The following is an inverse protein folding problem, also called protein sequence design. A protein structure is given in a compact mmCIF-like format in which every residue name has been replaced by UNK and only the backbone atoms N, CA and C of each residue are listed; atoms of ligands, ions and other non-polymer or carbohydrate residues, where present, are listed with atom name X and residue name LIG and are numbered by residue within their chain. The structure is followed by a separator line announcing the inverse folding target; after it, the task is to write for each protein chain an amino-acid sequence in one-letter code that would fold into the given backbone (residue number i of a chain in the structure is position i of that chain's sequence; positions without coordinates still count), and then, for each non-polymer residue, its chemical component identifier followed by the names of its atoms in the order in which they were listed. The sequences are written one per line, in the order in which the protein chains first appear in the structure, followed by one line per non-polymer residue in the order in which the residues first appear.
data_IF_277896389177
#
_entry.id   IF_277896389177
#
_cell.length_a   1.000
_cell.length_b   1.000
_cell.length_c   1.000
_cell.angle_alpha   90.00
_cell.angle_beta   90.00
_cell.angle_gamma   90.00
#
_symmetry.space_group_name_H-M   'P 1'
#
loop_
_entity.id
_entity.type
_entity.pdbx_description
1 polymer ?
#
# COMPACT_ATOMS: atom_id res chain seq x y z
N UNK A 1 13.03 -14.16 32.36
CA UNK A 1 12.42 -12.62 31.92
C UNK A 1 11.36 -13.42 31.32
N UNK A 2 10.00 -13.49 31.90
CA UNK A 2 8.53 -14.29 31.05
C UNK A 2 7.88 -13.66 29.74
N UNK A 3 8.81 -14.18 28.65
CA UNK A 3 7.82 -13.87 27.65
C UNK A 3 6.46 -14.34 27.40
N UNK A 4 5.88 -14.99 28.24
CA UNK A 4 4.14 -15.77 28.80
C UNK A 4 3.68 -14.33 28.75
N UNK A 5 3.67 -13.38 29.72
CA UNK A 5 2.87 -12.15 29.23
C UNK A 5 2.77 -10.87 27.79
N UNK A 6 3.65 -11.40 27.17
CA UNK A 6 3.59 -10.31 25.89
C UNK A 6 2.42 -11.62 24.81
N UNK A 7 2.56 -12.99 24.93
CA UNK A 7 1.47 -13.86 24.12
C UNK A 7 -0.07 -14.01 24.79
N UNK A 8 -0.07 -13.56 26.43
CA UNK A 8 -1.44 -14.07 27.00
C UNK A 8 -2.53 -13.16 26.28
N UNK A 9 -2.29 -12.51 24.90
CA UNK A 9 -2.94 -11.99 24.13
C UNK A 9 -4.16 -12.90 23.94
N UNK A 10 -5.27 -12.39 24.08
CA UNK A 10 -6.77 -13.53 23.43
C UNK A 10 -6.24 -13.08 22.09
N UNK A 11 -5.54 -14.38 20.96
CA UNK A 11 -5.78 -14.67 19.75
C UNK A 11 -7.20 -13.71 19.29
N UNK A 12 -8.41 -13.73 19.86
CA UNK A 12 -9.91 -13.33 20.18
C UNK A 12 -9.63 -11.54 19.57
N UNK A 13 -8.79 -10.76 20.50
CA UNK A 13 -8.58 -9.27 20.26
C UNK A 13 -7.51 -9.06 18.61
N UNK A 14 -6.76 -10.18 18.66
CA UNK A 14 -6.03 -9.81 17.24
C UNK A 14 -6.92 -10.12 16.07
N UNK A 15 -7.56 -11.43 15.77
CA UNK A 15 -8.17 -11.14 15.27
C UNK A 15 -9.50 -10.26 15.24
N UNK A 16 -10.38 -9.69 16.08
CA UNK A 16 -11.14 -8.84 15.96
C UNK A 16 -10.34 -7.35 15.44
N UNK A 17 -8.83 -7.03 15.79
CA UNK A 17 -8.10 -5.81 15.54
C UNK A 17 -8.46 -5.97 13.61
N UNK A 18 -8.01 -7.62 13.49
CA UNK A 18 -7.60 -7.34 12.08
C UNK A 18 -8.82 -7.85 11.30
N UNK A 19 -9.92 -8.63 11.91
CA UNK A 19 -11.10 -8.24 10.80
C UNK A 19 -11.96 -7.04 11.00
N UNK A 20 -11.84 -5.87 11.98
CA UNK A 20 -11.83 -4.43 11.40
C UNK A 20 -11.02 -3.82 10.45
N UNK A 21 -9.49 -4.42 10.48
CA UNK A 21 -9.07 -4.02 10.04
C UNK A 21 -9.11 -4.34 8.29
N UNK A 22 -9.66 -5.90 8.01
CA UNK A 22 -10.02 -6.37 6.37
C UNK A 22 -11.13 -5.55 6.41
N UNK A 23 -12.29 -4.99 7.19
CA UNK A 23 -14.04 -4.51 7.21
C UNK A 23 -13.31 -3.41 6.19
N UNK A 24 -12.47 -2.68 7.34
CA UNK A 24 -12.33 -1.33 6.60
C UNK A 24 -11.54 -1.26 5.32
N UNK A 25 -10.42 -2.37 4.96
CA UNK A 25 -10.19 -2.69 3.51
C UNK A 25 -11.10 -2.33 2.49
N UNK A 26 -12.34 -3.33 2.93
CA UNK A 26 -13.34 -3.58 1.85
C UNK A 26 -14.40 -2.15 1.35
N UNK A 27 -13.91 -1.36 2.39
CA UNK A 27 -14.45 0.11 2.26
C UNK A 27 -13.58 0.99 1.15
N UNK A 28 -12.42 0.35 0.53
CA UNK A 28 -11.47 1.13 -0.09
C UNK A 28 -12.07 1.48 -1.58
N UNK A 29 -12.60 0.36 -1.93
CA UNK A 29 -13.02 0.99 -3.78
C UNK A 29 -14.05 2.02 -3.34
N UNK A 30 -15.15 2.49 -2.08
CA UNK A 30 -16.21 3.41 -2.52
C UNK A 30 -15.10 4.37 -2.07
N UNK A 31 -14.09 4.66 -1.55
CA UNK A 31 -13.00 6.23 -0.94
C UNK A 31 -12.60 6.44 -2.44
N UNK A 32 -12.16 6.03 -3.27
CA UNK A 32 -11.76 6.07 -4.88
C UNK A 32 -12.42 6.89 -5.74
N UNK A 33 -13.90 6.36 -5.38
CA UNK A 33 -15.25 6.80 -6.54
C UNK A 33 -15.61 8.63 -5.86
N UNK A 34 -15.00 8.59 -4.62
CA UNK A 34 -14.95 10.19 -3.86
C UNK A 34 -13.94 11.03 -4.20
N UNK A 35 -12.88 10.13 -3.92
CA UNK A 35 -11.70 11.55 -3.90
C UNK A 35 -11.00 12.34 -5.47
N UNK A 36 -11.73 11.57 -6.31
CA UNK A 36 -12.06 12.75 -7.84
C UNK A 36 -12.39 13.41 -7.71
N UNK A 37 -13.70 13.97 -7.00
CA UNK A 37 -14.19 15.08 -6.63
C UNK A 37 -13.89 16.11 -5.97
N UNK A 38 -12.49 15.89 -5.44
CA UNK A 38 -11.87 16.80 -4.05
C UNK A 38 -10.50 17.68 -5.25
N UNK A 39 -9.90 16.84 -6.35
CA UNK A 39 -8.38 16.66 -6.62
C UNK A 39 -8.92 17.98 -8.09
N UNK A 40 -9.56 18.19 -8.33
CA UNK A 40 -10.34 19.35 -9.43
C UNK A 40 -9.81 20.72 -8.80
N UNK A 41 -9.66 20.69 -7.60
CA UNK A 41 -9.29 22.18 -6.75
C UNK A 41 -7.85 22.31 -6.18
N UNK A 42 -6.68 21.39 -6.56
CA UNK A 42 -5.47 21.54 -5.95
C UNK A 42 -4.42 21.34 -6.57
N UNK A 43 -4.77 21.44 -7.93
CA UNK A 43 -3.74 20.94 -9.28
C UNK A 43 -2.94 22.51 -9.23
N UNK A 44 -3.20 23.77 -8.92
CA UNK A 44 -2.02 24.27 -9.10
C UNK A 44 -1.26 25.18 -8.26
N UNK A 45 -0.31 24.17 -7.81
CA UNK A 45 0.89 24.44 -6.61
C UNK A 45 1.92 23.92 -6.13
N UNK A 46 2.09 22.91 -7.19
CA UNK A 46 3.47 21.95 -7.36
C UNK A 46 3.74 21.97 -8.77
N UNK A 47 4.84 22.96 -9.60
CA UNK A 47 5.39 22.60 -10.69
C UNK A 47 6.85 22.37 -9.98
N UNK A 48 7.32 21.38 -9.75
CA UNK A 48 8.47 20.73 -9.72
C UNK A 48 8.93 19.80 -11.03
N UNK A 49 9.71 21.26 -11.56
CA UNK A 49 10.59 20.93 -12.99
C UNK A 49 11.19 19.40 -12.67
N UNK A 50 10.58 18.75 -13.66
CA UNK A 50 11.29 17.57 -14.43
C UNK A 50 11.12 17.53 -15.92
N UNK A 51 11.95 18.58 -16.60
CA UNK A 51 12.24 18.82 -17.62
C UNK A 51 13.51 17.75 -18.17
N UNK A 52 12.45 16.86 -18.77
CA UNK A 52 13.65 15.52 -19.76
C UNK A 52 12.76 15.61 -20.92
N UNK A 53 13.06 16.21 -22.07
CA UNK A 53 13.41 16.01 -23.55
C UNK A 53 12.22 14.84 -24.28
N UNK A 54 10.92 15.63 -24.01
CA UNK A 54 9.70 15.59 -25.08
C UNK A 54 10.52 15.57 -26.36
N UNK A 55 10.42 14.30 -27.14
CA UNK A 55 11.27 14.68 -28.52
C UNK A 55 9.69 13.70 -29.46
N UNK A 56 9.44 14.04 -30.23
CA UNK A 56 8.39 13.94 -31.17
C UNK A 56 8.29 12.56 -31.16
N UNK A 57 6.64 12.16 -31.38
CA UNK A 57 5.84 10.91 -31.71
C UNK A 57 5.83 10.68 -32.82
N UNK A 58 6.83 10.01 -33.49
CA UNK A 58 6.73 9.51 -35.09
C UNK A 58 6.20 8.20 -34.87
N UNK A 59 4.70 7.80 -35.60
CA UNK A 59 4.26 5.94 -35.54
C UNK A 59 5.26 5.67 -36.52
N UNK A 60 6.05 4.46 -35.86
CA UNK A 60 7.15 3.80 -36.53
C UNK A 60 6.68 2.31 -35.92
N UNK A 61 6.96 0.95 -36.90
CA UNK A 61 6.59 -0.37 -36.16
C UNK A 61 7.83 -0.04 -34.52
N UNK A 62 7.30 -1.32 -33.99
CA UNK A 62 8.05 -1.91 -32.71
C UNK A 62 9.22 -1.19 -32.37
N UNK A 63 9.15 -0.04 -32.02
CA UNK A 63 10.13 0.75 -31.12
C UNK A 63 9.63 0.51 -29.29
N UNK A 64 10.11 -0.65 -28.87
CA UNK A 64 9.91 -0.74 -27.02
C UNK A 64 10.25 0.78 -26.63
N UNK A 65 8.53 0.97 -26.45
CA UNK A 65 9.10 2.14 -24.79
C UNK A 65 9.15 1.53 -23.49
N UNK A 66 10.26 2.11 -22.98
CA UNK A 66 10.44 1.58 -21.36
C UNK A 66 9.08 2.14 -20.31
N UNK A 67 8.94 3.43 -20.80
CA UNK A 67 8.08 4.11 -19.78
C UNK A 67 6.57 3.14 -19.79
N UNK A 68 6.18 2.65 -21.04
CA UNK A 68 4.54 1.58 -20.73
C UNK A 68 4.92 0.35 -20.45
N UNK A 69 6.24 -0.27 -20.02
CA UNK A 69 6.77 -1.30 -19.52
C UNK A 69 7.10 -1.14 -17.85
N UNK A 70 7.28 0.00 -17.74
CA UNK A 70 7.06 0.47 -15.89
C UNK A 70 6.00 0.64 -15.96
N UNK A 71 5.14 1.39 -16.20
CA UNK A 71 4.11 1.47 -15.75
C UNK A 71 2.95 0.36 -15.98
N UNK A 72 3.17 0.02 -16.54
CA UNK A 72 2.04 -1.41 -16.62
C UNK A 72 2.59 -2.60 -15.65
N UNK A 73 3.85 -2.31 -15.14
CA UNK A 73 4.67 -3.60 -13.84
C UNK A 73 4.05 -2.95 -12.71
N UNK A 74 4.16 -1.61 -12.64
CA UNK A 74 3.78 -0.99 -11.14
C UNK A 74 2.19 -0.42 -11.34
N UNK A 75 1.69 -0.58 -12.44
CA UNK A 75 -0.20 -0.14 -12.04
C UNK A 75 -1.17 -1.54 -11.35
N UNK A 76 -1.84 -1.52 -10.40
CA UNK A 76 -2.78 -2.72 -9.99
C UNK A 76 -3.51 -2.57 -11.75
N UNK A 77 -3.78 -4.49 -11.41
CA UNK A 77 -4.18 -5.12 -12.34
C UNK A 77 -5.46 -5.75 -12.38
N UNK A 78 -5.79 -6.48 -12.89
CA UNK A 78 -7.41 -7.53 -12.53
C UNK A 78 -7.20 -8.71 -13.21
N UNK A 79 -5.61 -9.00 -13.83
CA UNK A 79 -4.91 -10.36 -14.08
C UNK A 79 -3.13 -10.40 -13.37
N UNK A 80 -3.36 -11.16 -12.62
CA UNK A 80 -2.27 -11.73 -11.80
C UNK A 80 -1.42 -12.29 -12.99
N UNK A 81 -0.33 -11.69 -13.44
CA UNK A 81 1.14 -12.30 -14.38
C UNK A 81 1.35 -13.67 -13.35
N UNK A 82 1.59 -14.72 -13.82
CA UNK A 82 2.91 -15.86 -12.79
C UNK A 82 3.94 -16.02 -13.63
N UNK A 83 3.91 -16.46 -14.94
CA UNK A 83 5.20 -16.32 -15.70
C UNK A 83 4.80 -16.41 -17.59
N UNK A 84 5.86 -15.73 -18.28
CA UNK A 84 5.18 -15.56 -19.70
C UNK A 84 3.55 -15.20 -19.67
N UNK A 85 2.98 -16.37 -20.68
CA UNK A 85 1.42 -16.01 -20.83
C UNK A 85 0.75 -16.72 -20.26
N UNK A 86 1.51 -17.53 -18.73
CA UNK A 86 0.38 -17.79 -17.75
C UNK A 86 0.14 -16.54 -16.73
N UNK A 87 -1.02 -16.25 -17.02
CA UNK A 87 -1.60 -15.26 -15.95
C UNK A 87 -3.04 -15.95 -15.07
N UNK A 88 -3.27 -15.49 -14.01
CA UNK A 88 -4.41 -16.10 -13.09
C UNK A 88 -5.50 -14.36 -13.12
N UNK A 89 -6.54 -14.80 -13.85
CA UNK A 89 -7.77 -14.34 -13.88
C UNK A 89 -8.14 -14.15 -12.50
N UNK A 90 -8.32 -12.38 -11.78
CA UNK A 90 -9.03 -12.21 -10.89
C UNK A 90 -10.73 -12.46 -10.98
N UNK A 91 -11.28 -12.30 -9.86
CA UNK A 91 -13.07 -11.90 -9.73
C UNK A 91 -13.10 -10.41 -10.30
N UNK A 92 -13.62 -10.16 -11.06
CA UNK A 92 -14.69 -8.72 -10.89
C UNK A 92 -16.27 -9.19 -10.51
N UNK A 93 -16.10 -7.67 -9.93
CA UNK A 93 -17.45 -7.76 -9.07
C UNK A 93 -17.70 -6.40 -9.31
N UNK A 94 -18.59 -6.07 -9.86
CA UNK A 94 -19.15 -4.55 -10.11
C UNK A 94 -20.42 -4.33 -9.85
N UNK A 95 -20.76 -3.25 -9.16
CA UNK A 95 -22.43 -2.77 -8.55
C UNK A 95 -22.85 -1.63 -9.48
N UNK A 96 -23.50 -1.95 -10.38
CA UNK A 96 -24.24 -1.22 -11.53
C UNK A 96 -25.60 -0.62 -10.90
N UNK A 97 -26.12 0.31 -11.30
CA UNK A 97 -27.67 0.63 -10.94
C UNK A 97 -28.60 -0.20 -11.03
N UNK A 98 -28.23 -1.16 -12.00
CA UNK A 98 -29.16 -2.22 -12.68
C UNK A 98 -28.99 -2.77 -11.74
N UNK A 99 -27.88 -3.69 -10.77
CA UNK A 99 -27.38 -4.63 -9.97
C UNK A 99 -26.70 -5.05 -9.93
N UNK A 100 -26.16 -6.08 -9.27
CA UNK A 100 -24.43 -6.59 -9.08
C UNK A 100 -24.26 -7.73 -10.16
N UNK A 101 -22.82 -7.48 -10.85
CA UNK A 101 -22.66 -8.28 -11.73
C UNK A 101 -21.19 -9.04 -11.43
N UNK A 102 -20.57 -9.94 -11.26
CA UNK A 102 -19.81 -10.70 -10.94
C UNK A 102 -19.40 -11.41 -12.27
N UNK A 103 -17.68 -11.62 -12.60
CA UNK A 103 -17.19 -12.23 -13.72
C UNK A 103 -15.51 -12.62 -13.27
N UNK A 104 -15.05 -12.72 -14.40
CA UNK A 104 -13.89 -13.54 -14.19
C UNK A 104 -13.49 -12.52 -15.42
N UNK A 105 -11.82 -11.83 -14.91
CA UNK A 105 -11.21 -10.43 -15.86
C UNK A 105 -10.81 -11.51 -17.07
N UNK A 106 -10.50 -12.66 -16.52
CA UNK A 106 -10.32 -13.66 -18.22
C UNK A 106 -11.12 -13.28 -18.88
N UNK A 107 -12.58 -13.24 -19.03
CA UNK A 107 -13.22 -13.01 -19.69
C UNK A 107 -12.87 -11.61 -20.75
N UNK A 108 -12.00 -10.95 -20.15
CA UNK A 108 -11.39 -9.37 -21.00
C UNK A 108 -10.37 -10.00 -22.30
N UNK A 109 -9.92 -10.77 -22.08
CA UNK A 109 -8.92 -11.25 -23.10
C UNK A 109 -7.62 -10.73 -22.61
N UNK A 110 -7.28 -10.23 -21.75
CA UNK A 110 -5.67 -9.35 -21.70
C UNK A 110 -6.41 -7.99 -22.12
N UNK A 111 -7.88 -7.45 -22.40
CA UNK A 111 -8.46 -6.04 -22.95
C UNK A 111 -8.67 -6.18 -24.40
N UNK A 112 -8.69 -7.30 -24.86
CA UNK A 112 -8.24 -7.41 -26.38
C UNK A 112 -10.14 -7.48 -26.93
N UNK A 113 -10.71 -8.09 -25.85
CA UNK A 113 -12.56 -8.02 -26.18
C UNK A 113 -13.36 -7.36 -25.08
N UNK A 114 -14.46 -6.91 -25.75
CA UNK A 114 -15.39 -6.42 -24.85
C UNK A 114 -16.20 -7.42 -24.13
N UNK A 115 -16.22 -7.82 -22.49
CA UNK A 115 -17.05 -8.89 -22.03
C UNK A 115 -19.10 -8.19 -21.76
N UNK A 116 -19.54 -9.04 -22.68
CA UNK A 116 -21.44 -9.12 -22.10
C UNK A 116 -21.68 -9.34 -21.23
N UNK A 117 -21.80 -8.59 -20.12
CA UNK A 117 -22.51 -8.94 -18.35
C UNK A 117 -23.58 -9.20 -19.33
N UNK A 118 -24.62 -9.32 -18.17
CA UNK A 118 -26.02 -9.65 -17.98
C UNK A 118 -26.94 -7.86 -18.19
N UNK A 119 -26.14 -7.21 -17.73
CA UNK A 119 -27.01 -5.98 -17.48
C UNK A 119 -26.18 -4.13 -18.83
N UNK A 120 -24.88 -4.58 -18.64
CA UNK A 120 -23.79 -3.76 -20.01
C UNK A 120 -23.02 -4.84 -20.61
N UNK A 121 -22.53 -3.78 -21.68
CA UNK A 121 -21.32 -4.66 -22.52
C UNK A 121 -20.00 -3.84 -21.63
N UNK A 122 -18.85 -4.32 -21.02
CA UNK A 122 -17.96 -4.26 -20.26
C UNK A 122 -16.32 -3.67 -20.96
N UNK A 123 -15.33 -2.84 -20.96
CA UNK A 123 -14.21 -3.00 -21.66
C UNK A 123 -13.23 -2.16 -20.59
N UNK A 124 -12.53 -3.05 -20.46
CA UNK A 124 -10.93 -2.73 -19.71
C UNK A 124 -10.15 -1.80 -20.57
N UNK A 125 -10.12 -0.53 -20.51
CA UNK A 125 -9.77 0.67 -20.95
C UNK A 125 -8.41 0.77 -20.92
N UNK A 126 -7.99 0.82 -21.79
CA UNK A 126 -6.58 0.96 -21.73
C UNK A 126 -6.94 2.66 -22.31
N UNK A 127 -5.94 3.38 -21.69
CA UNK A 127 -6.64 4.72 -21.94
C UNK A 127 -6.00 5.49 -23.19
N UNK A 128 -7.09 6.19 -23.99
CA UNK A 128 -7.29 7.02 -24.88
C UNK A 128 -5.81 7.58 -25.18
N UNK A 129 -5.35 7.34 -26.20
CA UNK A 129 -3.94 8.58 -26.75
C UNK A 129 -4.25 9.76 -26.52
N UNK A 130 -3.56 10.83 -25.94
CA UNK A 130 -3.99 11.92 -25.72
C UNK A 130 -4.59 12.39 -24.47
N UNK A 131 -4.74 11.94 -23.52
CA UNK A 131 -4.76 12.74 -22.48
C UNK A 131 -3.67 12.25 -21.36
N UNK A 132 -2.91 13.77 -20.67
CA UNK A 132 -2.56 13.70 -19.59
C UNK A 132 -1.69 13.17 -18.32
N UNK A 133 -0.38 12.54 -18.52
CA UNK A 133 -0.11 11.54 -17.54
C UNK A 133 -0.99 11.18 -16.67
N UNK A 134 -1.40 12.96 -15.71
CA UNK A 134 -1.34 12.28 -14.44
C UNK A 134 -2.44 12.16 -13.55
N UNK A 135 -3.53 11.40 -14.65
CA UNK A 135 -5.00 11.44 -13.78
C UNK A 135 -4.99 9.87 -13.90
N UNK A 136 -4.01 9.41 -14.53
CA UNK A 136 -4.72 7.88 -14.56
C UNK A 136 -3.30 6.66 -14.16
N UNK A 137 -2.17 7.15 -13.50
CA UNK A 137 -1.54 6.43 -13.41
C UNK A 137 -1.33 5.57 -12.70
N UNK A 138 -2.64 4.82 -11.93
CA UNK A 138 -2.54 3.50 -11.30
C UNK A 138 -3.14 2.83 -11.38
N UNK A 139 -4.24 2.19 -11.80
CA UNK A 139 -5.48 1.34 -12.49
C UNK A 139 -6.10 1.55 -13.50
N UNK A 140 -6.13 0.36 -14.48
CA UNK A 140 -6.92 0.31 -15.40
C UNK A 140 -8.37 -0.03 -15.37
N UNK A 141 -9.51 0.91 -15.46
CA UNK A 141 -10.57 0.77 -15.14
C UNK A 141 -11.26 0.60 -15.76
N UNK A 142 -12.30 0.03 -15.31
CA UNK A 142 -13.87 -1.22 -16.14
C UNK A 142 -15.09 -0.29 -16.51
N UNK A 143 -15.15 0.05 -17.64
CA UNK A 143 -15.91 1.00 -18.32
C UNK A 143 -16.89 0.44 -19.32
N UNK A 144 -17.87 1.55 -18.90
CA UNK A 144 -19.04 0.33 -20.20
C UNK A 144 -19.28 1.05 -21.63
N UNK A 145 -19.57 -0.03 -22.22
CA UNK A 145 -19.58 0.35 -23.68
C UNK A 145 -20.96 0.29 -24.17
N UNK A 146 -21.16 1.88 -24.69
CA UNK A 146 -22.48 1.63 -25.36
C UNK A 146 -22.83 1.17 -26.42
N UNK A 147 -24.55 1.04 -26.98
CA UNK A 147 -24.73 0.75 -27.95
C UNK A 147 -24.03 0.59 -29.25
N UNK A 148 -23.53 2.02 -29.50
CA UNK A 148 -22.77 2.50 -30.63
C UNK A 148 -20.79 1.94 -30.44
N UNK A 149 -20.78 1.02 -29.62
CA UNK A 149 -19.18 1.09 -29.64
C UNK A 149 -18.68 1.86 -29.01
N UNK A 150 -18.70 2.87 -28.11
CA UNK A 150 -18.38 3.69 -27.63
C UNK A 150 -18.13 3.23 -26.29
N UNK A 151 -17.16 4.22 -25.54
CA UNK A 151 -17.27 4.40 -24.03
C UNK A 151 -18.54 5.34 -23.27
N UNK A 152 -19.60 4.78 -22.66
CA UNK A 152 -20.54 5.56 -22.11
C UNK A 152 -19.76 6.07 -20.88
N UNK A 153 -19.50 7.60 -20.91
CA UNK A 153 -18.69 7.84 -19.50
C UNK A 153 -19.45 8.25 -18.73
N UNK A 154 -20.91 8.36 -19.16
CA UNK A 154 -21.91 8.53 -17.93
C UNK A 154 -22.56 7.58 -17.07
N UNK A 155 -22.63 6.11 -17.94
CA UNK A 155 -22.65 4.70 -17.39
C UNK A 155 -22.05 4.47 -16.68
N UNK A 156 -20.77 4.55 -16.91
CA UNK A 156 -19.24 4.11 -16.21
C UNK A 156 -18.96 5.01 -14.70
N UNK A 157 -19.26 6.29 -14.67
CA UNK A 157 -19.31 6.85 -13.94
C UNK A 157 -20.46 6.71 -12.62
N UNK A 158 -21.40 5.23 -13.08
CA UNK A 158 -22.40 5.04 -11.66
C UNK A 158 -21.85 3.59 -11.52
N UNK A 159 -20.72 3.43 -11.86
CA UNK A 159 -20.25 1.59 -11.11
C UNK A 159 -19.46 1.86 -10.78
N UNK A 160 -19.71 1.54 -9.12
CA UNK A 160 -18.82 1.02 -8.32
C UNK A 160 -18.28 -0.41 -8.54
N UNK A 161 -16.60 -0.03 -8.42
CA UNK A 161 -15.68 -1.46 -8.86
C UNK A 161 -15.31 -1.80 -7.47
N UNK A 162 -15.57 -3.31 -7.19
CA UNK A 162 -15.33 -3.91 -5.91
C UNK A 162 -14.51 -4.81 -6.20
N UNK A 163 -13.99 -4.70 -7.38
CA UNK A 163 -12.99 -6.51 -8.19
C UNK A 163 -12.05 -6.36 -6.83
N UNK A 164 -11.28 -7.41 -7.06
CA UNK A 164 -10.30 -8.17 -6.67
C UNK A 164 -9.13 -8.07 -7.51
N UNK A 165 -8.30 -6.99 -7.32
CA UNK A 165 -7.49 -6.69 -8.13
C UNK A 165 -5.83 -7.50 -7.45
N UNK A 166 -4.97 -7.52 -8.30
CA UNK A 166 -3.34 -8.16 -8.22
C UNK A 166 -2.90 -7.24 -6.22
N UNK A 167 -2.95 -6.13 -6.63
CA UNK A 167 -2.89 -5.80 -5.10
C UNK A 167 -3.48 -6.30 -4.09
N UNK A 168 -5.31 -6.25 -3.77
CA UNK A 168 -5.84 -6.97 -3.12
C UNK A 168 -5.99 -8.33 -2.66
N UNK A 169 -5.58 -9.12 -3.96
CA UNK A 169 -5.45 -10.09 -3.79
C UNK A 169 -3.66 -10.64 -2.98
N UNK A 170 -3.02 -9.96 -3.11
CA UNK A 170 -1.37 -9.69 -2.33
C UNK A 170 -1.69 -9.65 -1.12
N UNK A 171 -2.39 -8.25 -0.99
CA UNK A 171 -3.04 -8.40 0.35
C UNK A 171 -3.28 -8.91 1.21
N UNK A 172 -5.02 -9.62 1.06
CA UNK A 172 -5.51 -11.20 1.44
C UNK A 172 -4.17 -11.97 1.59
N UNK A 173 -3.35 -12.51 0.77
CA UNK A 173 -2.54 -13.39 0.85
C UNK A 173 -0.88 -12.98 2.24
N UNK A 174 -1.01 -11.69 2.24
CA UNK A 174 -0.41 -11.29 3.20
C UNK A 174 -0.99 -11.69 4.58
N UNK A 175 -2.49 -10.96 5.11
CA UNK A 175 -3.01 -11.00 5.97
C UNK A 175 -2.86 -12.65 6.38
N UNK A 176 -3.55 -13.86 5.55
CA UNK A 176 -3.51 -15.58 5.76
C UNK A 176 -1.89 -15.64 6.04
N UNK A 177 -0.91 -15.51 5.28
CA UNK A 177 0.52 -15.57 5.68
C UNK A 177 0.83 -14.88 7.95
N UNK A 178 0.24 -14.08 7.23
CA UNK A 178 0.46 -13.29 9.27
C UNK A 178 -0.43 -14.28 10.14
N UNK A 179 -1.62 -14.66 9.44
CA UNK A 179 -2.36 -15.41 10.45
C UNK A 179 -1.59 -16.70 11.12
N UNK A 180 -1.23 -17.46 9.72
CA UNK A 180 -0.79 -18.75 9.97
C UNK A 180 0.73 -18.35 10.88
N UNK A 181 1.26 -17.70 10.70
CA UNK A 181 2.60 -17.62 11.04
C UNK A 181 2.27 -17.38 12.52
N UNK A 182 1.91 -16.16 12.67
CA UNK A 182 1.28 -15.83 14.63
C UNK A 182 0.76 -16.70 15.44
N UNK A 183 -0.23 -17.40 14.58
CA UNK A 183 -0.83 -18.54 15.20
C UNK A 183 0.35 -19.74 15.16
N UNK A 184 1.34 -20.27 14.09
CA UNK A 184 1.64 -20.94 14.62
C UNK A 184 2.64 -20.95 15.72
N UNK A 185 3.35 -19.94 15.87
CA UNK A 185 4.54 -19.12 16.44
C UNK A 185 3.72 -19.04 18.00
N UNK A 186 2.45 -19.20 18.16
CA UNK A 186 1.76 -18.43 19.74
C UNK A 186 1.53 -19.90 20.16
N UNK A 187 1.12 -20.58 18.92
CA UNK A 187 0.86 -22.13 19.38
C UNK A 187 2.16 -22.68 20.02
N UNK A 188 3.35 -22.61 19.16
CA UNK A 188 4.82 -22.91 20.17
C UNK A 188 5.15 -22.73 20.55
N UNK A 189 5.02 -20.84 21.15
CA UNK A 189 5.36 -20.56 22.57
C UNK A 189 4.25 -21.28 23.76
N UNK A 190 3.24 -21.37 23.81
CA UNK A 190 2.06 -22.38 24.51
C UNK A 190 2.49 -24.00 24.94
N UNK A 191 3.45 -24.23 23.62
CA UNK A 191 3.95 -26.09 23.32
C UNK A 191 5.41 -26.37 24.63
N UNK A 192 5.78 -24.84 24.33
CA UNK A 192 7.44 -24.80 25.10
C UNK A 192 8.00 -23.76 25.83
N UNK A 193 7.06 -23.98 27.12
CA UNK A 193 7.28 -22.75 27.86
C UNK A 193 8.25 -23.14 29.22
N UNK A 194 8.95 -22.11 28.98
CA UNK A 194 10.18 -22.38 29.85
C UNK A 194 11.11 -23.46 29.24
N UNK A 195 11.27 -23.49 27.89
CA UNK A 195 11.43 -24.30 26.79
C UNK A 195 12.48 -22.95 25.68
N UNK A 196 13.91 -23.88 25.04
CA UNK A 196 14.38 -22.40 24.33
C UNK A 196 13.56 -22.30 22.94
N UNK A 197 13.36 -21.51 22.50
CA UNK A 197 12.84 -20.97 21.23
C UNK A 197 13.30 -22.30 19.78
N UNK A 198 12.82 -22.61 18.96
CA UNK A 198 13.28 -23.53 17.63
C UNK A 198 12.13 -23.15 16.87
N UNK A 199 13.47 -23.54 15.58
CA UNK A 199 12.90 -23.04 14.04
C UNK A 199 11.97 -21.78 14.14
N UNK A 200 11.03 -21.44 13.59
CA UNK A 200 10.21 -20.83 13.15
C UNK A 200 10.08 -18.90 14.65
N UNK A 201 9.62 -19.63 15.66
CA UNK A 201 9.72 -19.14 16.69
C UNK A 201 11.07 -18.48 17.42
N UNK A 202 12.23 -18.93 17.20
CA UNK A 202 13.59 -18.42 17.56
C UNK A 202 13.76 -17.46 15.80
N UNK A 203 13.33 -17.89 15.00
CA UNK A 203 13.45 -16.38 14.18
C UNK A 203 12.99 -15.38 14.15
N UNK A 204 11.49 -15.33 14.72
CA UNK A 204 10.71 -14.25 14.73
C UNK A 204 11.17 -13.45 16.35
N UNK A 205 11.62 -14.40 17.52
CA UNK A 205 11.77 -13.98 18.76
C UNK A 205 13.07 -12.79 18.48
N UNK A 206 13.95 -12.56 17.63
CA UNK A 206 14.71 -11.36 18.03
C UNK A 206 14.20 -10.11 17.13
N UNK A 207 13.69 -9.95 16.55
CA UNK A 207 11.90 -9.13 15.84
C UNK A 207 11.12 -8.53 16.61
N UNK A 208 10.61 -9.83 17.22
CA UNK A 208 9.67 -9.21 18.21
C UNK A 208 10.05 -8.85 19.69
N UNK A 209 11.12 -9.13 19.85
CA UNK A 209 12.11 -8.30 21.37
C UNK A 209 12.66 -6.96 20.74
N UNK A 210 13.03 -6.87 19.60
CA UNK A 210 13.68 -5.30 19.23
C UNK A 210 12.30 -4.48 18.94
N UNK A 211 11.09 -4.66 18.31
CA UNK A 211 10.16 -3.95 18.33
C UNK A 211 9.67 -3.58 19.52
N UNK A 212 9.44 -4.46 20.96
CA UNK A 212 9.42 -4.35 21.99
C UNK A 212 10.18 -3.45 22.96
N UNK A 213 11.59 -4.10 22.73
CA UNK A 213 12.27 -2.84 23.94
C UNK A 213 12.93 -2.09 23.34
N UNK A 214 13.25 -1.91 21.79
CA UNK A 214 13.91 -0.69 21.13
C UNK A 214 12.96 0.24 20.68
N UNK A 215 11.81 -0.40 20.12
CA UNK A 215 10.69 0.55 19.45
C UNK A 215 9.18 1.21 20.58
N UNK A 216 9.10 -0.42 21.33
CA UNK A 216 7.91 0.00 21.75
C UNK A 216 7.95 1.09 23.53
N UNK A 217 9.05 0.15 23.88
CA UNK A 217 9.28 0.93 25.07
C UNK A 217 9.36 2.11 25.68
N UNK A 218 10.59 2.36 24.73
CA UNK A 218 11.77 3.59 24.65
C UNK A 218 10.36 5.12 24.63
N UNK A 219 9.19 4.62 23.69
CA UNK A 219 8.94 5.42 22.96
C UNK A 219 6.77 5.76 23.55
N UNK A 220 6.58 4.62 24.55
CA UNK A 220 4.95 4.61 24.41
C UNK A 220 5.12 4.52 26.37
N UNK A 221 6.60 4.11 26.63
CA UNK A 221 6.21 4.33 27.78
C UNK A 221 5.89 2.74 28.76
N UNK A 222 4.76 2.72 30.26
CA UNK A 222 4.57 2.05 30.74
C UNK A 222 3.08 0.90 30.03
N UNK A 223 2.45 1.39 28.89
CA UNK A 223 1.25 1.30 28.65
C UNK A 223 1.66 0.51 27.37
N UNK A 224 3.00 0.45 26.98
CA UNK A 224 3.18 -0.19 25.71
C UNK A 224 2.81 -1.29 25.51
N UNK A 225 2.83 -2.64 26.53
CA UNK A 225 1.86 -3.88 25.76
C UNK A 225 0.24 -3.72 25.52
N UNK A 226 -0.32 -2.32 25.74
CA UNK A 226 -1.70 -2.19 24.95
C UNK A 226 -1.51 -2.13 23.42
N UNK A 227 -0.22 -1.26 22.85
CA UNK A 227 -0.30 -1.49 21.33
C UNK A 227 0.94 -1.86 20.50
N UNK A 228 1.46 -2.89 21.60
CA UNK A 228 2.07 -3.81 20.72
C UNK A 228 1.50 -4.88 19.61
N UNK A 229 0.50 -5.23 20.05
CA UNK A 229 -0.17 -5.98 18.79
C UNK A 229 -0.28 -5.13 17.91
N UNK A 230 -0.85 -3.42 17.68
CA UNK A 230 -0.60 -2.82 16.40
C UNK A 230 0.33 -2.63 15.59
N UNK A 231 1.58 -2.54 16.54
CA UNK A 231 3.00 -2.46 16.33
C UNK A 231 3.70 -3.27 15.43
N UNK A 232 3.30 -4.60 16.06
CA UNK A 232 3.80 -6.11 15.52
C UNK A 232 3.08 -6.06 14.27
N UNK A 233 1.42 -5.79 14.14
CA UNK A 233 0.97 -5.95 12.79
C UNK A 233 1.34 -5.58 11.56
N UNK A 234 1.13 -3.87 12.18
CA UNK A 234 1.76 -2.81 11.09
C UNK A 234 3.40 -3.25 10.30
N UNK A 235 4.30 -3.45 11.09
CA UNK A 235 5.48 -4.31 11.09
C UNK A 235 5.45 -4.88 9.98
N UNK A 236 5.06 -5.96 10.24
CA UNK A 236 4.98 -7.26 9.24
C UNK A 236 4.12 -7.51 8.40
N UNK A 237 3.24 -6.86 8.02
CA UNK A 237 2.72 -6.26 7.55
C UNK A 237 2.52 -5.30 6.08
N UNK A 238 3.78 -4.57 6.65
CA UNK A 238 4.88 -3.86 5.57
C UNK A 238 5.80 -4.54 5.20
N UNK A 239 6.67 -5.25 6.13
CA UNK A 239 7.72 -5.98 5.81
C UNK A 239 7.11 -7.15 5.10
N UNK A 240 6.08 -7.80 5.04
CA UNK A 240 5.86 -9.04 4.35
C UNK A 240 5.42 -8.63 2.49
N UNK A 241 4.44 -7.26 2.70
CA UNK A 241 4.24 -6.69 1.61
C UNK A 241 5.05 -6.14 0.80
N UNK A 242 6.23 -5.43 1.07
CA UNK A 242 7.37 -5.39 0.95
C UNK A 242 8.33 -6.33 0.17
N UNK A 243 8.53 -7.25 0.95
CA UNK A 243 9.33 -8.77 0.46
C UNK A 243 8.49 -9.23 -0.49
N UNK A 244 7.07 -9.38 -0.32
CA UNK A 244 6.51 -9.85 -1.68
C UNK A 244 6.24 -8.82 -2.85
N UNK A 245 6.33 -7.57 -2.87
CA UNK A 245 6.92 -6.70 -4.35
C UNK A 245 7.82 -6.86 -4.70
N UNK A 246 8.87 -7.54 -4.44
CA UNK A 246 10.45 -7.52 -4.71
C UNK A 246 10.42 -8.84 -5.63
N UNK A 247 9.54 -10.24 -4.99
CA UNK A 247 9.70 -11.10 -5.53
C UNK A 247 9.17 -11.02 -6.92
N UNK A 248 9.37 -11.36 -8.36
CA UNK A 248 9.29 -11.08 -9.47
C UNK A 248 8.16 -12.05 -10.00
N UNK A 249 7.86 -13.20 -9.05
CA UNK A 249 7.51 -14.30 -9.54
C UNK A 249 6.07 -14.73 -8.46
N UNK A 250 5.28 -14.83 -9.12
CA UNK A 250 4.06 -15.24 -8.17
C UNK A 250 4.37 -16.23 -7.37
N UNK A 251 3.64 -15.78 -5.95
CA UNK A 251 3.07 -15.08 -5.54
C UNK A 251 3.51 -13.69 -5.11
N UNK A 252 4.47 -13.03 -6.04
CA UNK A 252 5.14 -11.59 -5.69
C UNK A 252 4.44 -10.97 -6.88
N UNK A 253 5.17 -9.76 -7.00
CA UNK A 253 5.20 -8.71 -7.96
C UNK A 253 4.22 -7.70 -8.10
N UNK A 254 3.26 -7.91 -7.01
CA UNK A 254 2.06 -6.75 -6.14
C UNK A 254 2.79 -5.74 -6.00
N UNK A 255 2.55 -4.24 -6.24
CA UNK A 255 3.15 -3.27 -5.42
C UNK A 255 2.07 -2.72 -4.82
N UNK A 256 1.59 -3.45 -3.15
CA UNK A 256 0.56 -3.32 -2.69
C UNK A 256 1.14 -1.76 -2.04
N UNK A 257 2.40 -1.79 -0.78
CA UNK A 257 3.07 -0.73 -0.72
C UNK A 257 3.36 0.92 -1.31
N UNK A 258 3.51 0.11 -2.72
CA UNK A 258 3.40 1.51 -3.84
C UNK A 258 2.03 1.60 -4.42
N UNK A 259 0.99 1.31 -4.02
CA UNK A 259 -0.53 1.79 -3.80
C UNK A 259 -1.10 2.79 -2.72
N UNK A 260 -1.04 4.29 -3.52
CA UNK A 260 -0.79 5.72 -2.17
C UNK A 260 -2.39 5.35 -1.99
N UNK A 261 -3.21 4.67 -2.09
CA UNK A 261 -4.48 4.36 -1.11
C UNK A 261 -4.02 3.46 0.14
N UNK A 262 -3.51 2.29 -0.40
CA UNK A 262 -3.22 1.26 1.05
C UNK A 262 -2.14 2.13 1.84
N UNK A 263 -1.07 2.93 1.39
CA UNK A 263 -0.37 3.50 2.02
C UNK A 263 -1.21 4.64 2.87
N UNK A 264 -1.79 5.71 2.78
CA UNK A 264 -3.15 6.64 2.86
C UNK A 264 -3.78 5.76 4.43
N UNK A 265 -4.39 4.84 3.81
CA UNK A 265 -5.02 3.78 4.70
C UNK A 265 -4.03 3.65 6.35
N UNK A 266 -3.18 2.98 6.07
CA UNK A 266 -2.56 2.78 7.28
C UNK A 266 -1.82 3.72 7.83
N UNK A 267 -1.75 4.86 6.68
CA UNK A 267 -1.29 5.92 7.76
C UNK A 267 -2.46 6.85 8.55
N UNK A 268 -4.04 6.26 8.03
CA UNK A 268 -5.53 7.04 8.85
C UNK A 268 -5.34 6.12 9.74
N UNK A 269 -5.01 5.06 9.72
CA UNK A 269 -5.29 3.74 10.92
C UNK A 269 -4.51 4.47 12.55
N UNK A 270 -3.22 4.59 11.64
CA UNK A 270 -2.74 5.21 12.79
C UNK A 270 -2.78 6.69 13.46
N UNK A 271 -3.48 7.47 12.40
CA UNK A 271 -4.08 8.55 13.24
C UNK A 271 -5.17 8.23 14.18
N UNK A 272 -5.81 7.84 13.46
CA UNK A 272 -6.93 7.44 14.32
C UNK A 272 -6.65 6.68 15.74
N UNK A 273 -5.78 5.65 15.81
CA UNK A 273 -5.28 4.82 17.02
C UNK A 273 -4.57 6.36 17.74
N UNK A 274 -3.61 7.21 17.16
CA UNK A 274 -3.47 8.19 17.96
C UNK A 274 -3.92 9.19 18.67
N UNK A 275 -5.51 9.28 17.78
CA UNK A 275 -6.05 10.72 18.24
C UNK A 275 -7.48 9.60 19.36
N UNK A 276 -7.78 8.52 19.12
CA UNK A 276 -8.88 8.13 20.06
C UNK A 276 -8.21 7.86 21.19
N UNK A 277 -6.44 7.43 21.49
CA UNK A 277 -6.05 7.05 22.57
C UNK A 277 -5.43 8.32 23.21
N UNK A 278 -5.46 9.52 22.68
CA UNK A 278 -5.09 11.07 22.72
C UNK A 278 -5.59 11.08 24.43
N UNK A 279 -5.21 11.33 25.49
CA UNK A 279 -4.73 12.04 26.73
C UNK A 279 -5.55 13.26 26.68
N UNK A 280 -5.87 13.77 27.64
CA UNK A 280 -6.86 14.88 28.16
C UNK A 280 -5.78 16.54 27.53
N UNK A 281 -4.56 15.60 28.22
CA UNK A 281 -3.34 16.80 28.41
C UNK A 281 -2.90 17.04 26.59
N UNK A 282 -3.02 15.82 25.71
CA UNK A 282 -3.08 16.60 24.47
C UNK A 282 -4.06 17.12 23.46
N UNK A 283 -5.47 16.46 24.13
CA UNK A 283 -6.28 17.59 23.42
C UNK A 283 -6.10 19.14 24.02
N UNK A 284 -5.97 18.95 25.33
CA UNK A 284 -5.54 20.33 25.44
C UNK A 284 -4.32 21.52 25.08
N UNK A 285 -3.29 20.84 24.90
CA UNK A 285 -2.22 21.35 24.02
C UNK A 285 -2.57 21.68 22.74
N UNK A 286 -3.53 20.90 22.01
CA UNK A 286 -4.05 21.29 20.68
C UNK A 286 -5.10 22.13 20.29
N UNK A 287 -6.08 22.36 21.60
CA UNK A 287 -7.16 23.12 21.37
C UNK A 287 -6.83 24.61 22.53
N UNK A 288 -5.80 24.31 23.27
CA UNK A 288 -5.73 24.99 24.14
C UNK A 288 -3.91 25.47 24.72
N UNK A 289 -3.15 25.66 23.70
CA UNK A 289 -1.39 25.62 24.08
C UNK A 289 -1.23 26.21 24.86
N UNK A 290 -0.46 26.33 25.79
CA UNK A 290 0.36 26.83 26.88
C UNK A 290 0.78 28.57 26.44
N UNK A 291 0.26 29.20 25.54
CA UNK A 291 0.75 30.78 25.09
C UNK A 291 -0.38 31.39 25.44
N UNK A 292 0.21 32.92 25.20
CA UNK A 292 -0.78 34.49 25.36
C UNK A 292 -2.10 34.22 24.12
N UNK A 293 -3.18 34.06 25.24
CA UNK A 293 -4.28 34.07 24.08
C UNK A 293 -4.26 34.72 22.60
N UNK A 294 -3.57 35.99 22.39
CA UNK A 294 -3.45 36.12 20.87
C UNK A 294 -2.90 35.71 19.81
N UNK A 295 -2.18 34.97 20.33
CA UNK A 295 -1.27 33.75 19.80
C UNK A 295 -2.31 32.33 19.30
N UNK A 296 -3.24 32.27 20.15
CA UNK A 296 -4.34 30.91 19.48
C UNK A 296 -4.91 31.03 17.96
N UNK A 297 -4.79 32.14 17.26
CA UNK A 297 -5.30 32.16 15.97
C UNK A 297 -4.58 31.29 15.26
N UNK A 298 -2.95 31.87 15.58
CA UNK A 298 -2.32 31.02 15.00
C UNK A 298 -1.71 29.49 15.29
N UNK A 299 -1.53 29.24 16.79
CA UNK A 299 -0.79 28.27 17.17
C UNK A 299 -2.23 26.73 17.15
N UNK A 300 -3.41 27.05 17.01
CA UNK A 300 -4.39 25.82 16.76
C UNK A 300 -4.16 25.58 15.25
N UNK A 301 -4.94 26.41 14.48
CA UNK A 301 -3.99 26.20 12.86
C UNK A 301 -2.78 25.34 12.71
N UNK A 302 -1.87 25.71 13.39
CA UNK A 302 -0.27 25.08 13.22
C UNK A 302 -0.53 23.74 13.69
N UNK A 303 -1.36 23.43 15.09
CA UNK A 303 -1.07 22.13 15.93
C UNK A 303 -1.87 21.13 15.22
N UNK A 304 -3.02 21.85 14.52
CA UNK A 304 -3.88 20.81 13.81
C UNK A 304 -3.11 20.52 12.16
N UNK A 305 -2.52 21.16 11.80
CA UNK A 305 -1.69 20.86 10.63
C UNK A 305 -0.42 19.73 10.92
N UNK A 306 0.20 20.29 12.03
CA UNK A 306 0.75 18.93 12.66
C UNK A 306 0.12 17.86 12.85
N UNK A 307 -0.69 17.42 13.26
CA UNK A 307 -1.69 16.47 13.81
C UNK A 307 -2.17 15.41 11.98
N UNK A 308 -2.20 16.51 11.28
CA UNK A 308 -2.41 15.53 9.77
C UNK A 308 -1.45 15.27 9.08
N UNK A 309 -0.22 16.51 9.22
CA UNK A 309 1.09 16.06 8.49
C UNK A 309 1.71 14.63 8.36
N UNK A 310 1.54 14.30 9.76
CA UNK A 310 2.31 13.42 10.39
C UNK A 310 2.16 11.89 9.02
N UNK A 311 1.05 11.50 9.57
CA UNK A 311 0.61 10.54 8.85
C UNK A 311 0.39 10.43 7.13
N UNK A 312 0.52 11.77 6.77
CA UNK A 312 0.66 12.25 5.49
C UNK A 312 2.24 12.03 5.23
N UNK A 313 3.08 12.45 5.96
CA UNK A 313 4.41 11.88 5.86
C UNK A 313 5.00 10.33 6.18
N UNK A 314 3.92 9.49 6.56
CA UNK A 314 4.21 8.12 6.74
C UNK A 314 3.92 7.72 5.43
N UNK A 315 2.77 7.62 4.81
CA UNK A 315 2.32 8.38 3.50
C UNK A 315 2.92 7.76 2.27
N UNK A 316 2.93 9.02 2.12
CA UNK A 316 4.45 9.80 0.88
C UNK A 316 5.69 8.59 1.11
N UNK A 317 6.36 9.17 2.18
CA UNK A 317 7.52 8.18 2.60
C UNK A 317 7.28 6.56 1.97
N UNK A 318 6.19 5.94 2.62
CA UNK A 318 6.19 4.63 1.97
C UNK A 318 5.61 4.06 0.61
N UNK A 319 5.23 5.15 0.17
CA UNK A 319 4.59 5.04 -1.28
C UNK A 319 5.99 5.61 -1.96
N UNK A 320 6.53 6.45 -1.66
CA UNK A 320 7.65 7.33 -2.68
C UNK A 320 8.86 6.22 -2.77
N UNK A 321 9.31 5.49 -1.75
CA UNK A 321 10.27 4.68 -1.69
C UNK A 321 10.25 3.69 -2.41
N UNK A 322 9.35 2.75 -2.12
CA UNK A 322 8.72 1.44 -2.94
C UNK A 322 8.70 2.01 -4.49
N UNK A 323 7.61 2.59 -4.77
CA UNK A 323 7.49 3.30 -5.76
C UNK A 323 8.92 3.34 -6.65
N UNK A 324 9.92 4.37 -6.33
CA UNK A 324 11.03 4.25 -6.54
C UNK A 324 11.75 3.71 -6.92
N UNK A 325 11.54 2.64 -6.32
CA UNK A 325 12.78 1.02 -5.97
C UNK A 325 12.27 1.04 -7.41
N UNK A 326 10.83 0.26 -7.70
CA UNK A 326 10.80 -0.43 -8.89
C UNK A 326 10.89 0.15 -9.88
N UNK A 327 10.72 1.48 -10.42
CA UNK A 327 10.79 2.23 -11.32
C UNK A 327 11.99 2.51 -11.89
N UNK A 328 13.36 2.53 -10.84
CA UNK A 328 14.80 2.25 -11.08
C UNK A 328 15.23 0.88 -11.50
N UNK A 329 14.83 -0.07 -10.72
CA UNK A 329 15.26 -0.99 -11.29
C UNK A 329 14.33 -1.96 -12.73
N UNK A 330 13.48 -1.29 -13.09
CA UNK A 330 12.61 -1.66 -14.43
C UNK A 330 13.45 -0.54 -15.61
N UNK A 331 13.53 0.70 -15.15
CA UNK A 331 14.61 1.51 -15.89
C UNK A 331 16.22 0.88 -16.51
N UNK A 332 16.52 0.41 -15.25
CA UNK A 332 17.99 -0.24 -15.69
C UNK A 332 17.67 -1.47 -16.45
N UNK A 333 16.62 -2.74 -16.20
CA UNK A 333 16.61 -3.50 -17.03
C UNK A 333 16.10 -3.23 -18.81
N UNK A 334 15.51 -2.02 -18.80
CA UNK A 334 14.72 -1.66 -19.89
C UNK A 334 15.92 -1.06 -20.84
N UNK A 335 17.06 -0.33 -20.13
CA UNK A 335 18.29 -0.03 -20.95
C UNK A 335 19.10 -1.28 -21.64
N UNK A 336 18.83 -2.43 -21.37
CA UNK A 336 19.34 -3.32 -22.60
C UNK A 336 19.21 -3.51 -23.18
N UNK A 337 17.50 -3.53 -23.58
CA UNK A 337 16.59 -3.43 -24.64
C UNK A 337 16.55 -2.11 -25.83
N UNK A 338 16.65 -0.74 -25.03
CA UNK A 338 17.27 0.59 -25.84
C UNK A 338 17.98 0.26 -26.60
N UNK A 339 19.37 -0.08 -25.97
CA UNK A 339 20.76 -0.18 -26.83
C UNK A 339 20.96 -1.42 -27.32
N UNK A 340 20.05 -2.68 -27.42
CA UNK A 340 19.95 -3.83 -28.28
C UNK A 340 21.22 -4.31 -27.78
N UNK A 341 21.97 -4.02 -27.15
CA UNK A 341 23.53 -4.56 -27.11
C UNK A 341 23.84 -5.36 -25.67
N UNK A 342 24.32 -6.94 -26.15
CA UNK A 342 24.54 -7.56 -25.16
C UNK A 342 25.25 -7.37 -24.56
N UNK A 343 26.50 -6.24 -24.94
CA UNK A 343 27.57 -5.90 -24.27
C UNK A 343 27.50 -5.07 -23.08
N UNK A 344 26.18 -4.33 -22.84
CA UNK A 344 25.53 -3.39 -21.88
C UNK A 344 24.63 -4.26 -20.48
N UNK A 345 24.67 -5.85 -21.30
CA UNK A 345 23.51 -6.73 -20.41
C UNK A 345 24.51 -7.21 -18.75
N UNK A 346 25.59 -6.97 -18.74
CA UNK A 346 26.42 -7.59 -17.48
C UNK A 346 26.38 -6.23 -16.51
N UNK A 347 27.01 -4.85 -17.05
CA UNK A 347 26.75 -3.87 -16.38
C UNK A 347 25.39 -3.84 -16.21
N UNK A 348 24.29 -4.05 -16.44
CA UNK A 348 23.06 -3.51 -16.18
C UNK A 348 22.07 -4.57 -15.30
N UNK A 349 22.59 -5.56 -15.48
CA UNK A 349 22.59 -6.86 -14.38
C UNK A 349 23.08 -6.69 -13.15
N UNK A 350 24.10 -6.24 -13.14
CA UNK A 350 24.66 -5.85 -11.96
C UNK A 350 24.49 -4.91 -10.85
N UNK A 351 23.75 -3.68 -12.05
CA UNK A 351 23.46 -3.20 -11.25
C UNK A 351 22.11 -2.79 -11.10
N UNK A 352 21.08 -3.94 -11.46
CA UNK A 352 19.51 -4.23 -10.84
C UNK A 352 19.88 -5.38 -9.84
N UNK A 353 21.12 -6.22 -9.73
CA UNK A 353 21.56 -6.83 -8.69
C UNK A 353 21.93 -6.01 -7.30
N UNK A 354 22.68 -5.09 -7.26
CA UNK A 354 22.67 -3.92 -6.54
C UNK A 354 21.93 -3.19 -5.80
N UNK A 355 21.48 -3.16 -6.74
CA UNK A 355 19.38 -2.26 -6.71
C UNK A 355 18.71 -2.90 -5.63
N UNK A 356 18.07 -4.54 -6.03
CA UNK A 356 17.54 -5.38 -5.59
C UNK A 356 17.95 -5.52 -4.31
N UNK A 357 19.26 -5.75 -3.96
CA UNK A 357 20.00 -5.82 -2.60
C UNK A 357 19.51 -4.50 -1.60
N UNK A 358 19.76 -3.41 -1.59
CA UNK A 358 19.07 -2.09 -1.40
C UNK A 358 17.76 -2.04 -1.10
N UNK A 359 17.02 -2.42 -2.33
CA UNK A 359 15.24 -2.53 -2.10
C UNK A 359 14.99 -3.18 -0.68
N UNK A 360 15.58 -5.04 -0.54
CA UNK A 360 15.64 -5.56 0.33
C UNK A 360 16.10 -4.57 1.63
N UNK A 361 16.99 -3.88 1.73
CA UNK A 361 17.48 -2.98 3.07
C UNK A 361 16.07 -2.02 3.43
N UNK A 362 15.99 -1.51 2.54
CA UNK A 362 14.64 -0.57 2.17
C UNK A 362 13.57 -1.05 2.48
N UNK A 363 13.40 -1.89 2.40
CA UNK A 363 12.05 -3.04 2.63
C UNK A 363 11.72 -3.31 4.12
N UNK A 364 12.75 -3.66 4.57
CA UNK A 364 12.62 -3.75 6.65
C UNK A 364 12.81 -2.08 7.15
N UNK A 365 13.66 -1.52 6.73
CA UNK A 365 13.95 0.02 7.03
C UNK A 365 12.50 0.76 7.07
N UNK A 366 12.03 0.63 5.93
CA UNK A 366 10.12 1.21 5.83
C UNK A 366 9.50 0.88 6.83
N UNK A 367 9.56 -0.69 6.73
CA UNK A 367 8.81 -1.26 8.08
C UNK A 367 8.99 -1.21 9.77
N UNK A 368 9.95 -0.64 9.67
CA UNK A 368 11.16 -0.11 10.98
C UNK A 368 10.67 0.98 11.31
N UNK A 369 11.04 2.08 10.23
CA UNK A 369 10.51 3.55 10.28
C UNK A 369 9.48 3.80 10.43
N UNK A 370 8.22 3.40 9.70
CA UNK A 370 6.51 3.49 10.03
C UNK A 370 6.16 2.79 11.32
N UNK A 371 6.86 1.96 11.76
CA UNK A 371 6.42 1.64 13.44
C UNK A 371 6.91 2.12 14.26
N UNK A 372 8.09 2.60 14.36
CA UNK A 372 9.19 3.95 15.35
C UNK A 372 8.10 4.77 15.24
N UNK A 373 8.19 5.57 14.35
CA UNK A 373 6.96 6.58 14.38
C UNK A 373 5.78 6.86 14.98
N UNK A 374 4.87 5.92 14.58
CA UNK A 374 3.98 4.99 15.23
C UNK A 374 4.09 4.73 16.53
N UNK A 375 4.70 4.47 16.78
CA UNK A 375 4.73 4.41 18.32
C UNK A 375 5.78 5.56 18.91
N UNK A 376 6.56 6.54 18.77
CA UNK A 376 6.72 8.05 18.70
C UNK A 376 5.09 8.73 19.04
N UNK A 377 4.70 8.69 17.70
CA UNK A 377 2.53 9.38 17.67
C UNK A 377 2.02 9.01 18.89
N UNK A 378 1.81 7.38 19.21
CA UNK A 378 0.98 7.51 20.43
C UNK A 378 1.70 7.93 21.60
N UNK A 379 3.06 7.79 21.77
CA UNK A 379 3.63 8.08 23.12
C UNK A 379 3.24 9.43 23.43
N UNK A 380 3.44 10.39 22.38
CA UNK A 380 3.24 11.60 22.63
C UNK A 380 1.59 11.95 23.03
N UNK A 381 0.70 11.20 22.65
CA UNK A 381 -0.63 11.07 22.87
C UNK A 381 -0.91 10.74 23.65
N UNK A 382 -0.16 10.14 24.88
CA UNK A 382 -0.54 9.17 26.33
C UNK A 382 -0.22 9.70 26.93
N UNK A 383 1.03 10.42 26.83
CA UNK A 383 2.24 10.86 27.83
C UNK A 383 1.52 11.85 28.60
N UNK A 384 1.65 11.92 30.15
CA UNK A 384 0.79 12.40 31.24
C UNK A 384 2.69 13.56 31.55
N UNK A 385 2.30 14.89 31.29
CA UNK A 385 2.95 15.75 31.74
C UNK A 385 2.56 15.92 33.21
N UNK A 386 3.48 15.54 33.93
CA UNK A 386 3.54 15.78 35.67
C UNK A 386 4.14 17.60 35.37
#
# INVERSE_FOLDING_TARGET
MDCSHVFDFKVNRLIVAFTLFLAFFAVVPSVYAHAEAVDSTVADSTHVHAEAAATESGHGEGKFDPTEVVMEHIADSHVWHVAGNLSFPLPVILYTPSGLEVFSSGEFHHGEHDHKGKYNTYRLSEETKGQTVSQNFFNKKIKVVGADGNIDEEASAQIMDFSITKNVAAMFLTVVILLLVFTSVATAYKKREGRSPKGLQSFLEPIFVFIRDDVARPNIGHDFARFMPFLLTIFFFILINNLLGLIPIFPGGANVTGNIATTFILALFTLIIVNVNGNKYYWKHVFAPAVPKWMYIIMIPVEFIGILSRPFALMVRLFANITAGHIIVLSLISLIFIFKSLAIAPVSVGFVIFMDVLELLVAFLQAFIFTLLSALFIGMAIEEHH
#
